data_IF_732375342057
#
_entry.id   IF_732375342057
#
_cell.length_a   1.000
_cell.length_b   1.000
_cell.length_c   1.000
_cell.angle_alpha   90.00
_cell.angle_beta   90.00
_cell.angle_gamma   90.00
#
_symmetry.space_group_name_H-M   'P 1'
#
loop_
_entity.id
_entity.type
_entity.pdbx_description
1 polymer ?
#
# COMPACT_ATOMS: atom_id res chain seq x y z
N UNK A 1 58.25 6.04 -27.27
CA UNK A 1 56.82 6.00 -27.33
C UNK A 1 56.08 6.12 -25.95
N UNK A 2 55.39 6.57 -25.57
CA UNK A 2 54.31 6.17 -24.25
C UNK A 2 54.13 5.04 -24.37
N UNK A 3 54.43 4.45 -23.12
CA UNK A 3 54.46 2.86 -22.48
C UNK A 3 53.17 2.88 -22.98
N UNK A 4 52.00 2.14 -23.47
CA UNK A 4 50.47 1.36 -24.06
C UNK A 4 50.17 0.01 -23.02
N UNK A 5 49.12 0.05 -22.47
CA UNK A 5 49.03 -1.13 -22.04
C UNK A 5 47.52 -1.40 -22.87
N UNK A 6 47.64 -2.85 -23.38
CA UNK A 6 46.19 -3.48 -23.62
C UNK A 6 45.17 -3.56 -22.32
N UNK A 7 43.95 -2.95 -22.50
CA UNK A 7 42.86 -2.98 -21.94
C UNK A 7 41.97 -3.63 -22.73
N UNK A 8 41.73 -5.17 -22.15
CA UNK A 8 40.92 -6.11 -22.97
C UNK A 8 39.30 -5.87 -22.60
N UNK A 9 39.43 -5.48 -21.04
CA UNK A 9 37.79 -5.15 -21.20
C UNK A 9 37.98 -3.78 -20.51
N UNK A 10 36.93 -2.83 -20.98
CA UNK A 10 37.01 -1.59 -20.40
C UNK A 10 35.73 -1.68 -19.61
N UNK A 11 34.43 -2.34 -19.86
CA UNK A 11 33.78 -2.05 -18.40
C UNK A 11 32.46 -3.47 -18.64
N UNK A 12 31.99 -3.38 -17.76
CA UNK A 12 30.61 -4.65 -17.46
C UNK A 12 29.34 -4.20 -17.00
N UNK A 13 28.46 -4.78 -17.05
CA UNK A 13 26.97 -3.87 -16.60
C UNK A 13 27.02 -5.41 -15.53
N UNK A 14 25.71 -4.87 -14.70
CA UNK A 14 25.05 -5.44 -14.05
C UNK A 14 23.86 -5.27 -13.14
N UNK A 15 23.07 -6.00 -13.47
CA UNK A 15 21.32 -5.51 -12.37
C UNK A 15 21.54 -5.27 -10.97
N UNK A 16 21.22 -4.51 -10.44
CA UNK A 16 20.77 -3.76 -8.85
C UNK A 16 19.68 -4.69 -8.39
N UNK A 17 18.76 -5.17 -9.10
CA UNK A 17 17.61 -5.64 -8.44
C UNK A 17 17.83 -6.88 -8.12
N UNK A 18 18.19 -7.51 -6.85
CA UNK A 18 18.69 -9.38 -6.29
C UNK A 18 17.31 -9.67 -6.59
N UNK A 19 16.02 -9.19 -6.60
CA UNK A 19 14.54 -9.88 -6.89
C UNK A 19 14.04 -10.36 -8.34
N UNK A 20 14.87 -9.82 -8.56
CA UNK A 20 14.80 -9.91 -10.45
C UNK A 20 16.12 -10.18 -11.46
N UNK A 21 15.32 -11.25 -12.00
CA UNK A 21 16.88 -11.86 -13.00
C UNK A 21 15.60 -11.63 -14.46
N UNK A 22 16.43 -10.70 -15.60
CA UNK A 22 15.77 -10.60 -16.33
C UNK A 22 16.30 -12.03 -17.14
N UNK A 23 15.04 -11.97 -17.87
CA UNK A 23 14.98 -13.70 -18.89
C UNK A 23 15.93 -13.70 -20.04
N UNK A 24 16.36 -12.26 -20.77
CA UNK A 24 17.30 -12.38 -21.59
C UNK A 24 18.87 -12.78 -20.90
N UNK A 25 18.87 -12.45 -19.67
CA UNK A 25 20.04 -13.02 -19.21
C UNK A 25 21.34 -11.60 -19.64
N UNK A 26 22.34 -11.86 -19.61
CA UNK A 26 23.11 -10.58 -20.05
C UNK A 26 23.01 -10.09 -21.41
N UNK A 27 22.11 -10.63 -22.10
CA UNK A 27 21.50 -9.78 -23.25
C UNK A 27 20.96 -8.76 -23.10
N UNK A 28 20.01 -8.48 -21.96
CA UNK A 28 18.94 -7.21 -21.81
C UNK A 28 19.83 -6.04 -21.73
N UNK A 29 21.66 -6.04 -21.07
CA UNK A 29 22.34 -4.78 -21.01
C UNK A 29 23.08 -4.66 -22.35
N UNK A 30 22.85 -4.69 -23.81
CA UNK A 30 23.09 -4.85 -25.09
C UNK A 30 22.54 -3.33 -25.28
N UNK A 31 23.88 -3.07 -26.20
CA UNK A 31 23.61 -1.32 -27.10
C UNK A 31 23.59 -0.17 -25.73
N UNK A 32 24.01 -0.42 -24.60
CA UNK A 32 24.47 0.68 -23.70
C UNK A 32 24.97 1.57 -23.73
N UNK A 33 25.21 2.72 -24.57
CA UNK A 33 26.38 3.45 -24.41
C UNK A 33 26.95 4.37 -23.47
N UNK A 34 28.21 4.40 -23.35
CA UNK A 34 29.65 5.37 -22.68
C UNK A 34 29.95 6.38 -23.34
N UNK A 35 30.13 7.77 -22.45
CA UNK A 35 31.06 8.47 -22.97
C UNK A 35 32.15 8.24 -22.37
N UNK A 36 33.17 7.88 -22.62
CA UNK A 36 34.83 7.38 -22.11
C UNK A 36 35.61 8.81 -22.99
N UNK A 37 36.30 9.40 -21.81
CA UNK A 37 37.31 10.36 -22.01
C UNK A 37 38.52 10.09 -21.61
N UNK A 38 39.60 10.04 -22.16
CA UNK A 38 41.23 10.06 -21.81
C UNK A 38 41.69 11.13 -21.60
N UNK A 39 42.35 11.10 -20.18
CA UNK A 39 43.28 11.95 -19.72
C UNK A 39 44.39 11.56 -19.86
N UNK A 40 45.49 12.89 -20.62
CA UNK A 40 47.13 11.55 -20.30
C UNK A 40 48.12 12.42 -19.11
N UNK A 41 47.19 12.49 -17.87
CA UNK A 41 47.84 12.44 -16.44
C UNK A 41 47.06 11.14 -15.58
N UNK A 42 47.68 10.62 -14.57
CA UNK A 42 47.37 9.81 -13.67
C UNK A 42 46.68 11.03 -12.77
N UNK A 43 45.60 10.89 -12.64
CA UNK A 43 44.36 11.60 -11.67
C UNK A 43 43.87 11.21 -10.10
N UNK A 44 43.53 11.24 -9.84
CA UNK A 44 43.01 10.34 -8.05
C UNK A 44 41.77 9.72 -8.44
N UNK A 45 41.66 8.83 -7.85
CA UNK A 45 40.35 7.88 -8.18
C UNK A 45 39.31 8.51 -7.43
N UNK A 46 38.08 8.22 -8.49
CA UNK A 46 36.82 8.67 -7.94
C UNK A 46 36.66 10.47 -7.68
N UNK A 47 37.69 11.12 -8.38
CA UNK A 47 37.50 12.38 -8.67
C UNK A 47 36.95 12.78 -10.42
N UNK A 48 35.98 13.54 -10.37
CA UNK A 48 35.70 13.68 -11.77
C UNK A 48 37.13 14.69 -12.55
N UNK A 49 37.46 14.13 -13.43
CA UNK A 49 38.66 15.45 -13.72
C UNK A 49 38.09 16.83 -14.41
N UNK A 50 36.85 16.66 -14.95
CA UNK A 50 36.30 18.11 -15.62
C UNK A 50 35.96 19.00 -14.53
N UNK A 51 35.84 18.18 -13.20
CA UNK A 51 34.92 19.50 -12.13
C UNK A 51 36.61 20.19 -11.34
N UNK A 52 37.84 19.10 -11.86
CA UNK A 52 39.42 19.79 -11.81
C UNK A 52 39.49 20.74 -13.21
N UNK A 53 38.93 21.08 -13.89
CA UNK A 53 39.16 21.89 -15.30
C UNK A 53 40.13 20.86 -15.84
N UNK A 54 40.15 19.85 -15.95
CA UNK A 54 41.17 19.23 -16.77
C UNK A 54 40.25 19.02 -18.01
N UNK A 55 41.28 19.04 -19.17
CA UNK A 55 40.69 18.43 -20.45
C UNK A 55 41.02 17.28 -21.29
N UNK A 56 40.00 16.92 -21.97
CA UNK A 56 39.94 15.26 -21.92
C UNK A 56 41.35 15.16 -23.24
N UNK A 57 42.35 14.52 -23.87
CA UNK A 57 42.66 14.21 -24.72
C UNK A 57 42.23 13.54 -26.10
N UNK A 58 41.27 12.50 -25.84
CA UNK A 58 40.74 11.79 -26.69
C UNK A 58 39.24 11.99 -25.74
N UNK A 59 38.03 11.70 -27.14
CA UNK A 59 36.92 11.36 -26.51
C UNK A 59 36.31 10.36 -27.65
N UNK A 60 35.63 9.31 -27.32
CA UNK A 60 34.97 7.51 -27.78
C UNK A 60 33.45 7.90 -27.59
N UNK A 61 32.87 7.09 -28.26
CA UNK A 61 31.44 6.48 -27.56
C UNK A 61 31.61 4.78 -27.80
N UNK A 62 31.59 4.19 -26.57
CA UNK A 62 31.30 2.37 -27.20
C UNK A 62 29.96 2.13 -26.44
N UNK A 63 30.02 1.04 -26.73
CA UNK A 63 28.31 0.45 -26.58
C UNK A 63 28.83 -1.10 -25.97
N UNK A 64 28.09 -1.61 -25.42
CA UNK A 64 28.00 -2.74 -24.52
C UNK A 64 27.24 -3.99 -25.53
N UNK A 65 28.23 -5.77 -25.48
CA UNK A 65 27.62 -6.69 -26.37
C UNK A 65 26.53 -7.88 -26.02
N UNK A 66 26.21 -8.63 -26.36
CA UNK A 66 25.36 -9.38 -25.50
C UNK A 66 25.82 -10.13 -24.18
N UNK A 67 26.83 -9.91 -23.96
CA UNK A 67 27.86 -10.57 -22.91
C UNK A 67 27.43 -9.38 -22.08
N UNK A 68 26.87 -8.35 -22.01
CA UNK A 68 27.29 -7.44 -20.68
C UNK A 68 28.64 -6.91 -20.56
N UNK A 69 28.95 -6.70 -21.91
CA UNK A 69 30.54 -5.88 -21.82
C UNK A 69 31.18 -5.12 -22.58
N UNK A 70 32.04 -4.04 -22.69
CA UNK A 70 32.47 -3.54 -23.44
C UNK A 70 34.45 -3.30 -23.49
N UNK A 71 34.34 -3.63 -24.36
CA UNK A 71 35.93 -3.73 -24.97
C UNK A 71 36.74 -2.46 -25.27
N UNK A 72 37.93 -2.01 -25.18
CA UNK A 72 38.58 -1.07 -25.85
C UNK A 72 38.64 -1.16 -27.18
N UNK A 73 38.22 -1.63 -28.40
CA UNK A 73 38.10 -2.15 -29.68
C UNK A 73 37.12 -1.39 -30.49
N UNK A 74 37.61 -1.28 -31.89
CA UNK A 74 37.07 -0.81 -32.79
C UNK A 74 35.90 -1.37 -32.97
N UNK A 75 35.25 -2.56 -32.95
CA UNK A 75 34.14 -3.23 -33.33
C UNK A 75 33.05 -2.59 -31.88
N UNK A 76 33.55 -2.45 -30.58
CA UNK A 76 32.60 -2.12 -29.90
C UNK A 76 32.25 0.45 -29.60
N UNK A 77 33.25 0.64 -30.35
CA UNK A 77 33.49 1.82 -30.81
C UNK A 77 31.73 2.53 -31.67
N UNK A 78 31.26 3.01 -31.30
CA UNK A 78 29.97 3.60 -32.18
C UNK A 78 30.38 5.19 -32.56
N UNK A 79 31.35 6.24 -32.14
CA UNK A 79 31.80 7.27 -32.71
C UNK A 79 33.07 8.22 -31.57
N UNK A 80 33.72 8.76 -32.03
CA UNK A 80 34.73 9.30 -31.61
C UNK A 80 35.97 9.23 -32.26
N UNK A 81 37.13 9.94 -31.82
CA UNK A 81 39.24 9.54 -31.62
C UNK A 81 38.81 8.53 -32.27
N UNK A 82 40.29 8.47 -33.16
CA UNK A 82 40.61 7.16 -33.38
C UNK A 82 41.45 6.28 -32.26
N UNK A 83 41.52 5.17 -31.96
CA UNK A 83 41.92 4.09 -30.72
C UNK A 83 43.68 4.71 -31.31
N UNK A 84 44.08 4.43 -29.86
CA UNK A 84 45.24 4.28 -29.42
C UNK A 84 45.61 2.96 -30.02
N UNK A 85 47.03 2.69 -30.36
CA UNK A 85 47.44 1.66 -30.78
C UNK A 85 48.82 1.53 -30.62
N UNK A 86 49.40 0.03 -30.48
CA UNK A 86 50.78 -0.06 -30.41
C UNK A 86 51.64 -0.28 -31.61
N UNK A 87 52.61 -0.69 -31.64
CA UNK A 87 53.72 -0.49 -32.80
C UNK A 87 52.96 -1.53 -33.94
N UNK A 88 52.99 -2.76 -33.37
CA UNK A 88 52.46 -4.00 -34.07
C UNK A 88 50.89 -3.80 -34.26
N UNK A 89 49.47 -2.24 -34.15
CA UNK A 89 48.60 -2.67 -34.26
C UNK A 89 47.58 -2.99 -33.43
N UNK A 90 47.93 -3.04 -32.23
CA UNK A 90 47.12 -4.08 -31.34
C UNK A 90 46.31 -2.86 -30.63
N UNK A 91 44.87 -2.31 -30.37
CA UNK A 91 44.63 -1.75 -29.68
C UNK A 91 44.78 -1.43 -28.38
N UNK A 92 45.37 -0.43 -28.08
CA UNK A 92 45.59 -0.26 -26.23
C UNK A 92 45.48 1.37 -26.26
N UNK A 93 45.24 1.45 -24.54
CA UNK A 93 45.37 2.78 -23.99
C UNK A 93 47.03 2.72 -23.51
N UNK A 94 47.69 4.27 -23.85
CA UNK A 94 48.12 4.92 -23.09
C UNK A 94 48.27 4.98 -21.56
N UNK A 95 48.92 4.95 -20.43
CA UNK A 95 49.07 5.39 -19.18
C UNK A 95 48.81 6.69 -18.88
N UNK A 96 47.41 7.00 -17.79
CA UNK A 96 46.61 8.36 -17.96
C UNK A 96 45.42 7.72 -16.68
N UNK A 97 44.79 8.73 -17.14
CA UNK A 97 42.92 8.37 -16.67
C UNK A 97 41.97 8.42 -17.70
N UNK A 98 41.28 6.82 -17.55
CA UNK A 98 39.60 7.34 -18.41
C UNK A 98 39.01 7.38 -17.46
N UNK A 99 37.62 8.52 -17.87
CA UNK A 99 36.19 8.57 -17.24
C UNK A 99 35.53 7.78 -17.90
N UNK A 100 34.36 6.97 -17.47
CA UNK A 100 33.60 6.28 -18.45
C UNK A 100 31.89 6.62 -17.57
N UNK A 101 31.18 7.06 -18.27
CA UNK A 101 29.85 7.78 -18.34
C UNK A 101 29.04 7.26 -18.75
N UNK A 102 27.68 6.21 -18.43
CA UNK A 102 26.59 5.86 -18.94
C UNK A 102 26.02 7.19 -19.65
N UNK A 103 25.38 7.14 -21.23
CA UNK A 103 24.97 8.10 -21.58
C UNK A 103 23.55 7.50 -22.67
N UNK A 104 23.81 6.60 -22.87
CA UNK A 104 22.38 5.88 -23.01
C UNK A 104 21.79 4.28 -22.10
N UNK A 105 21.16 4.41 -21.16
CA UNK A 105 21.30 3.08 -21.06
C UNK A 105 20.83 1.88 -21.82
N UNK A 106 20.45 0.31 -21.34
CA UNK A 106 20.06 0.02 -21.91
C UNK A 106 18.33 -0.18 -21.82
N UNK A 107 17.62 -0.93 -22.86
CA UNK A 107 15.97 -0.95 -22.81
C UNK A 107 15.23 -1.32 -21.37
N UNK A 108 14.52 -0.04 -21.11
CA UNK A 108 13.92 -0.77 -19.53
C UNK A 108 14.68 -0.24 -18.23
N UNK A 109 15.99 -0.15 -18.21
CA UNK A 109 16.56 0.75 -17.13
C UNK A 109 16.87 1.97 -17.56
N UNK A 110 17.27 2.67 -15.97
CA UNK A 110 17.48 4.20 -15.60
C UNK A 110 18.63 4.31 -16.32
N UNK A 111 18.86 5.35 -16.71
CA UNK A 111 19.98 5.55 -16.47
C UNK A 111 20.92 5.91 -15.30
N UNK A 112 22.14 5.39 -15.44
CA UNK A 112 23.51 5.72 -14.24
C UNK A 112 23.93 6.81 -15.07
N UNK A 113 23.54 7.77 -14.27
CA UNK A 113 24.61 9.28 -14.16
C UNK A 113 25.72 9.03 -13.06
N UNK A 114 26.51 8.16 -12.79
CA UNK A 114 27.87 8.07 -12.29
C UNK A 114 29.00 8.13 -13.22
N UNK A 115 29.55 9.09 -12.67
CA UNK A 115 31.36 8.94 -13.49
C UNK A 115 32.33 8.22 -13.06
N UNK A 116 32.34 6.62 -13.80
CA UNK A 116 33.79 5.92 -13.16
C UNK A 116 35.14 6.62 -13.60
N UNK A 117 35.98 6.84 -12.84
CA UNK A 117 37.43 7.40 -12.76
C UNK A 117 37.99 6.34 -12.63
N UNK A 118 38.74 5.69 -13.76
CA UNK A 118 39.92 4.73 -14.11
C UNK A 118 41.54 5.20 -14.28
N UNK A 119 41.95 4.56 -13.27
CA UNK A 119 43.56 5.14 -14.01
C UNK A 119 44.17 3.88 -14.64
N UNK A 120 45.03 4.40 -16.02
CA UNK A 120 45.73 3.25 -16.49
C UNK A 120 46.97 3.41 -15.72
N UNK A 121 48.24 2.59 -15.09
CA UNK A 121 49.13 2.19 -14.50
C UNK A 121 50.18 1.75 -14.98
N UNK A 122 51.62 1.70 -14.90
CA UNK A 122 52.59 0.92 -15.58
C UNK A 122 52.16 -0.66 -14.97
N UNK A 123 52.69 -1.27 -15.93
CA UNK A 123 52.97 -2.56 -15.31
C UNK A 123 54.20 -2.65 -14.73
N UNK A 124 53.93 -3.02 -13.79
CA UNK A 124 55.75 -3.82 -12.62
C UNK A 124 56.55 -4.72 -13.26
N UNK A 125 57.59 -4.63 -12.91
CA UNK A 125 58.53 -5.94 -13.01
C UNK A 125 58.41 -6.65 -11.57
N UNK A 126 57.67 -7.57 -11.86
CA UNK A 126 58.22 -8.81 -10.79
C UNK A 126 56.65 -9.28 -10.31
N UNK A 127 55.77 -7.83 -10.21
CA UNK A 127 54.19 -8.60 -9.22
C UNK A 127 53.19 -8.25 -10.63
N UNK A 128 51.96 -9.28 -10.41
CA UNK A 128 50.66 -9.21 -11.37
C UNK A 128 49.76 -7.58 -10.81
N UNK A 129 50.60 -6.77 -11.30
CA UNK A 129 50.02 -5.19 -11.05
C UNK A 129 48.39 -5.56 -12.21
N UNK A 130 47.24 -5.17 -11.31
CA UNK A 130 45.86 -5.20 -12.11
C UNK A 130 46.47 -3.75 -12.77
N UNK A 131 46.76 -3.60 -13.91
CA UNK A 131 47.20 -2.45 -14.34
C UNK A 131 46.05 -1.54 -15.11
N UNK A 132 44.61 -2.27 -14.69
CA UNK A 132 43.30 -1.20 -14.98
C UNK A 132 42.10 -1.99 -14.26
N UNK A 133 41.49 -1.67 -13.30
CA UNK A 133 40.53 -2.23 -12.93
C UNK A 133 39.28 -1.70 -13.64
N UNK A 134 38.34 -2.90 -14.41
CA UNK A 134 37.18 -2.05 -14.95
C UNK A 134 36.02 -2.31 -14.24
N UNK A 135 35.03 -1.39 -14.07
CA UNK A 135 34.17 -0.57 -13.20
C UNK A 135 32.93 -1.99 -13.64
N UNK A 136 31.98 -2.20 -13.05
CA UNK A 136 31.31 -2.89 -12.86
C UNK A 136 29.95 -1.92 -12.80
N UNK A 137 29.19 -1.77 -13.93
CA UNK A 137 28.39 -0.20 -14.36
C UNK A 137 27.06 -0.74 -13.64
N UNK A 138 25.95 -0.55 -12.36
CA UNK A 138 25.03 -1.16 -12.15
C UNK A 138 23.78 -0.81 -12.68
N UNK A 139 22.63 -1.53 -13.21
CA UNK A 139 21.38 -0.93 -13.98
C UNK A 139 20.00 -1.36 -13.05
N UNK A 140 19.51 -0.34 -13.20
CA UNK A 140 18.14 -0.51 -12.29
C UNK A 140 17.15 -0.73 -13.05
N UNK A 141 15.99 -1.51 -13.36
CA UNK A 141 15.20 -1.84 -14.28
C UNK A 141 13.94 -0.19 -14.01
N UNK A 142 13.38 -0.06 -14.81
CA UNK A 142 12.08 1.06 -14.64
C UNK A 142 11.16 -0.11 -13.65
N UNK A 143 10.57 1.12 -12.72
CA UNK A 143 9.83 0.29 -11.33
C UNK A 143 9.26 1.69 -11.09
N UNK A 144 7.72 1.44 -9.96
CA UNK A 144 7.13 2.06 -9.33
C UNK A 144 7.07 1.18 -7.78
N UNK A 145 7.06 1.97 -6.94
CA UNK A 145 6.74 1.35 -5.93
C UNK A 145 5.18 1.89 -5.25
N UNK A 146 4.76 0.56 -5.08
CA UNK A 146 3.49 1.05 -4.04
C UNK A 146 3.58 0.80 -2.25
N UNK A 147 2.80 1.54 -1.65
CA UNK A 147 2.27 1.54 -0.64
C UNK A 147 1.16 1.60 -0.02
N UNK A 148 0.58 0.66 0.27
CA UNK A 148 -0.72 0.01 0.95
C UNK A 148 -0.88 0.54 2.33
N UNK A 149 -2.06 1.40 2.87
CA UNK A 149 -2.01 2.02 4.36
C UNK A 149 -3.85 1.62 4.70
N UNK A 150 -4.04 1.52 5.89
CA UNK A 150 -4.98 2.06 6.15
C UNK A 150 -5.60 3.71 6.41
N UNK A 151 -6.76 3.77 6.05
CA UNK A 151 -6.87 5.62 6.05
C UNK A 151 -6.87 6.08 7.54
N UNK A 152 -7.61 5.75 8.46
CA UNK A 152 -7.56 6.16 9.74
C UNK A 152 -6.09 5.89 10.74
N UNK A 153 -5.57 4.85 10.83
CA UNK A 153 -4.57 4.69 11.55
C UNK A 153 -2.75 4.92 10.78
N UNK A 154 -2.88 4.92 9.17
CA UNK A 154 -1.97 5.22 8.58
C UNK A 154 -1.13 3.85 8.36
N UNK A 155 -1.59 2.25 9.32
CA UNK A 155 -0.70 1.20 9.25
C UNK A 155 -0.41 0.43 8.14
N UNK A 156 0.50 0.17 7.64
CA UNK A 156 0.59 -1.02 6.55
C UNK A 156 -0.37 -2.05 6.44
N UNK A 157 -0.64 -2.35 5.34
CA UNK A 157 -1.61 -3.36 4.47
C UNK A 157 -0.97 -3.90 3.73
N UNK A 158 -0.36 -5.41 4.51
CA UNK A 158 -0.43 -6.51 3.68
C UNK A 158 -1.44 -7.47 3.24
N UNK A 159 -0.92 -8.25 2.06
CA UNK A 159 -1.74 -9.06 1.34
C UNK A 159 -3.20 -8.97 0.59
N UNK A 160 -3.06 -7.04 -0.10
CA UNK A 160 -3.84 -6.26 -0.89
C UNK A 160 -3.21 -7.27 -2.19
N UNK A 161 -4.23 -7.58 -3.04
CA UNK A 161 -3.80 -7.91 -4.53
C UNK A 161 -4.22 -6.72 -5.36
N UNK A 162 -2.73 -6.95 -6.31
CA UNK A 162 -3.52 -6.06 -7.44
C UNK A 162 -2.70 -6.30 -8.70
N UNK A 163 -3.90 -6.19 -9.88
CA UNK A 163 -4.05 -6.80 -10.90
C UNK A 163 -3.23 -5.42 -11.88
N UNK A 164 -1.73 -6.43 -12.23
CA UNK A 164 -1.03 -5.21 -13.37
C UNK A 164 -1.58 -5.47 -14.54
N UNK A 165 -1.76 -4.75 -15.66
CA UNK A 165 -2.09 -4.94 -16.77
C UNK A 165 -0.53 -3.95 -17.34
N UNK A 166 0.09 -4.24 -18.79
CA UNK A 166 1.39 -3.75 -19.19
C UNK A 166 0.78 -3.68 -20.66
N UNK A 167 1.58 -2.76 -20.82
CA UNK A 167 0.75 -1.92 -22.39
C UNK A 167 1.24 -3.14 -23.64
N UNK A 168 1.52 -4.26 -23.77
CA UNK A 168 0.94 -5.58 -24.34
C UNK A 168 0.33 -6.16 -23.83
N UNK A 169 -0.83 -6.27 -23.15
CA UNK A 169 -2.21 -6.52 -22.78
C UNK A 169 -1.73 -7.93 -21.79
N UNK A 170 -0.83 -8.24 -21.70
CA UNK A 170 -0.21 -9.29 -20.65
C UNK A 170 -0.34 -8.88 -19.08
N UNK A 171 -1.24 -9.75 -18.34
CA UNK A 171 -1.60 -9.53 -16.75
C UNK A 171 -1.10 -10.03 -15.75
N UNK A 172 -0.57 -9.30 -14.89
CA UNK A 172 0.45 -10.22 -13.46
C UNK A 172 -0.21 -9.76 -12.45
N UNK A 173 -0.74 -11.06 -11.25
CA UNK A 173 -0.87 -10.14 -9.91
C UNK A 173 -0.10 -10.21 -9.02
N UNK A 174 0.00 -9.10 -8.28
CA UNK A 174 1.12 -8.71 -7.69
C UNK A 174 0.33 -8.48 -6.00
N UNK A 175 1.28 -8.68 -4.99
CA UNK A 175 0.92 -8.46 -3.74
C UNK A 175 1.47 -7.98 -2.83
N UNK A 176 1.16 -6.90 -2.24
CA UNK A 176 2.13 -6.16 -0.90
C UNK A 176 2.41 -7.49 0.43
N UNK A 177 3.39 -7.14 0.52
CA UNK A 177 4.00 -7.64 1.51
C UNK A 177 4.11 -7.45 2.99
N UNK A 178 4.33 -7.63 3.93
CA UNK A 178 4.33 -7.36 5.43
C UNK A 178 4.31 -6.25 5.90
N UNK A 179 5.29 -4.89 4.95
CA UNK A 179 5.25 -3.66 4.96
C UNK A 179 4.24 -2.98 4.67
N UNK A 180 3.24 -3.89 3.73
CA UNK A 180 2.55 -3.18 2.92
C UNK A 180 2.71 -2.40 1.98
N UNK A 181 4.27 -2.88 1.58
CA UNK A 181 4.88 -2.32 0.12
C UNK A 181 5.28 -3.48 -1.05
N UNK A 182 5.06 -2.92 -1.86
CA UNK A 182 4.93 -3.54 -3.21
C UNK A 182 5.44 -2.60 -4.75
N UNK A 183 7.00 -3.55 -5.14
CA UNK A 183 7.51 -3.13 -6.19
C UNK A 183 7.03 -3.85 -7.44
N UNK A 184 6.48 -2.89 -8.52
CA UNK A 184 5.88 -2.98 -9.56
C UNK A 184 6.94 -3.02 -10.49
N UNK A 185 7.47 -4.08 -11.70
CA UNK A 185 8.74 -4.23 -12.04
C UNK A 185 9.13 -5.46 -12.59
N UNK A 186 9.96 -5.41 -13.66
CA UNK A 186 9.63 -4.78 -14.41
C UNK A 186 9.15 -3.81 -14.84
N UNK A 187 9.08 -2.81 -15.68
CA UNK A 187 8.58 -1.81 -16.32
C UNK A 187 8.99 -1.63 -17.75
N UNK A 188 7.56 -1.43 -18.72
CA UNK A 188 8.30 -1.28 -20.05
C UNK A 188 7.97 -0.08 -20.17
N UNK A 189 7.83 0.55 -21.42
CA UNK A 189 7.65 1.86 -22.37
C UNK A 189 6.13 1.51 -22.47
N UNK A 190 5.22 2.60 -21.96
CA UNK A 190 4.23 2.51 -22.73
C UNK A 190 3.04 2.52 -21.59
N UNK A 191 1.43 2.83 -21.54
CA UNK A 191 0.99 2.75 -20.63
C UNK A 191 0.46 1.30 -19.74
N UNK A 192 0.56 1.99 -18.15
CA UNK A 192 0.26 0.89 -17.82
C UNK A 192 -0.64 0.92 -16.89
N UNK A 193 -1.60 -0.20 -16.34
CA UNK A 193 -3.22 -0.14 -15.49
C UNK A 193 -2.63 -0.98 -14.29
N UNK A 194 -3.00 -0.34 -12.52
CA UNK A 194 -3.02 -1.00 -11.66
C UNK A 194 -4.32 -1.35 -10.72
N UNK A 195 -4.97 -2.13 -10.84
CA UNK A 195 -6.41 -2.55 -9.81
C UNK A 195 -6.16 -3.20 -8.74
N UNK A 196 -6.79 -2.53 -7.71
CA UNK A 196 -6.78 -3.38 -6.50
C UNK A 196 -8.11 -4.16 -7.23
N UNK A 197 -7.86 -5.70 -7.29
CA UNK A 197 -8.64 -7.26 -7.20
C UNK A 197 -8.56 -7.56 -5.65
N UNK A 198 -8.51 -7.74 -4.60
CA UNK A 198 -8.47 -7.96 -3.52
C UNK A 198 -7.86 -7.34 -2.53
N UNK A 199 -8.62 -6.93 -1.21
CA UNK A 199 -8.08 -5.82 -0.31
C UNK A 199 -7.28 -6.57 0.47
N UNK A 200 -6.63 -5.63 0.95
CA UNK A 200 -6.32 -6.44 2.96
C UNK A 200 -7.23 -6.98 3.33
N UNK A 201 -7.79 -8.33 4.62
CA UNK A 201 -8.51 -8.63 5.72
C UNK A 201 -8.99 -7.40 6.61
N UNK A 202 -10.40 -7.56 6.57
CA UNK A 202 -10.59 -5.90 7.27
C UNK A 202 -11.15 -4.97 6.74
N UNK A 203 -10.99 -4.74 5.46
CA UNK A 203 -10.80 -3.77 4.57
C UNK A 203 -11.44 -3.74 3.02
N UNK A 204 -12.39 -2.65 2.41
CA UNK A 204 -12.67 -2.56 1.55
C UNK A 204 -11.75 -2.46 -0.02
N UNK A 205 -12.14 -3.73 -0.77
CA UNK A 205 -11.43 -3.48 -2.22
C UNK A 205 -11.68 -1.38 -3.05
N UNK A 206 -10.04 -0.89 -2.73
CA UNK A 206 -10.49 0.39 -3.46
C UNK A 206 -10.52 0.26 -4.70
N UNK A 207 -11.90 0.96 -5.41
CA UNK A 207 -11.97 0.82 -6.62
C UNK A 207 -11.44 1.54 -8.23
N UNK A 208 -10.27 2.55 -7.45
CA UNK A 208 -9.28 3.12 -7.83
C UNK A 208 -8.64 2.17 -9.07
N UNK A 209 -8.35 2.87 -10.20
CA UNK A 209 -7.76 2.12 -11.32
C UNK A 209 -6.89 3.05 -11.53
N UNK A 210 -5.17 2.76 -11.12
CA UNK A 210 -4.00 3.63 -11.62
C UNK A 210 -4.03 3.40 -12.49
N UNK A 211 -3.74 4.48 -14.05
CA UNK A 211 -3.38 4.25 -15.31
C UNK A 211 -2.06 5.72 -14.98
N UNK A 212 -1.07 5.04 -15.73
CA UNK A 212 0.65 5.71 -15.29
C UNK A 212 0.84 5.12 -16.85
N UNK A 213 2.02 5.95 -17.45
CA UNK A 213 2.74 6.36 -18.35
C UNK A 213 3.90 5.96 -18.11
N UNK A 214 4.36 4.92 -19.11
CA UNK A 214 6.41 5.30 -18.44
C UNK A 214 6.78 5.32 -20.27
N UNK A 215 7.75 6.75 -19.96
CA UNK A 215 8.47 7.32 -21.15
C UNK A 215 9.48 6.28 -21.35
N UNK A 216 10.26 6.52 -22.93
CA UNK A 216 11.37 6.15 -22.73
C UNK A 216 13.31 5.84 -21.84
N UNK A 217 12.84 7.08 -21.35
CA UNK A 217 13.82 7.62 -20.19
C UNK A 217 13.33 6.73 -18.62
N UNK A 218 12.31 6.18 -18.44
CA UNK A 218 11.71 5.31 -17.22
C UNK A 218 10.61 6.12 -16.47
N UNK A 219 10.61 7.37 -16.53
CA UNK A 219 9.78 8.47 -16.10
C UNK A 219 8.39 8.10 -16.01
N UNK A 220 7.72 8.14 -15.13
CA UNK A 220 6.24 8.03 -14.89
C UNK A 220 5.00 8.96 -14.71
N UNK A 221 4.41 9.25 -15.37
CA UNK A 221 3.57 10.24 -15.74
C UNK A 221 1.70 9.05 -15.23
N UNK A 222 1.24 9.73 -14.00
CA UNK A 222 -0.21 9.19 -13.54
C UNK A 222 -1.06 10.00 -14.35
N UNK A 223 -2.00 8.80 -15.19
CA UNK A 223 -2.98 9.74 -16.40
C UNK A 223 -4.13 9.70 -15.79
N UNK A 224 -4.67 8.66 -14.40
CA UNK A 224 -5.92 8.69 -14.24
C UNK A 224 -6.01 9.45 -13.37
N UNK A 225 -7.24 9.75 -13.05
CA UNK A 225 -8.01 11.12 -11.99
C UNK A 225 -8.78 9.93 -10.66
N UNK A 226 -8.43 10.38 -9.25
CA UNK A 226 -8.55 9.59 -8.06
C UNK A 226 -10.05 10.18 -7.84
N UNK A 227 -10.44 8.98 -7.47
CA UNK A 227 -11.34 9.21 -6.77
C UNK A 227 -11.09 8.94 -5.09
N UNK A 228 -11.67 9.99 -4.31
CA UNK A 228 -10.78 10.20 -2.59
C UNK A 228 -12.57 9.91 -1.86
N UNK A 229 -13.15 9.10 -2.28
CA UNK A 229 -14.34 8.66 -1.58
C UNK A 229 -13.84 7.12 -1.33
N UNK A 230 -12.75 6.65 -2.23
CA UNK A 230 -12.45 5.59 -1.93
C UNK A 230 -11.31 4.95 -1.08
N UNK A 231 -10.94 6.10 -1.11
CA UNK A 231 -9.59 5.98 -0.21
C UNK A 231 -8.43 7.36 -0.69
N UNK A 232 -7.63 7.90 -0.12
CA UNK A 232 -6.55 8.68 -0.43
C UNK A 232 -5.50 7.78 -1.40
N UNK A 233 -5.25 8.57 -2.72
CA UNK A 233 -3.97 8.13 -3.59
C UNK A 233 -3.31 8.86 -3.68
N UNK A 234 -2.04 8.72 -3.26
CA UNK A 234 -0.64 10.44 -3.03
C UNK A 234 0.11 9.94 -3.66
N UNK A 235 1.12 10.34 -4.50
CA UNK A 235 2.25 10.25 -5.70
C UNK A 235 3.26 11.23 -5.38
N UNK A 236 4.30 10.51 -5.25
CA UNK A 236 5.82 11.39 -4.70
C UNK A 236 7.06 10.63 -5.40
N UNK A 237 7.89 11.04 -5.90
CA UNK A 237 8.83 11.00 -6.33
C UNK A 237 10.16 10.70 -5.27
N UNK A 238 10.82 9.78 -5.67
CA UNK A 238 12.38 9.90 -4.88
C UNK A 238 13.17 10.12 -5.73
N UNK A 239 14.61 10.71 -4.79
CA UNK A 239 15.78 11.31 -5.57
C UNK A 239 15.89 10.69 -6.88
N UNK A 240 15.90 9.60 -6.75
CA UNK A 240 16.29 9.07 -8.27
C UNK A 240 15.30 9.11 -9.10
N UNK A 241 13.85 9.72 -9.16
CA UNK A 241 12.82 9.71 -9.61
C UNK A 241 12.10 8.32 -10.04
N UNK A 242 12.26 7.44 -9.01
CA UNK A 242 11.09 5.98 -9.00
C UNK A 242 10.11 6.99 -7.82
N UNK A 243 8.73 6.55 -9.41
CA UNK A 243 7.47 6.94 -8.37
C UNK A 243 6.32 6.39 -7.51
N UNK A 244 6.38 6.64 -6.22
CA UNK A 244 5.96 5.81 -5.07
C UNK A 244 4.28 6.00 -4.93
N UNK A 245 3.50 5.44 -5.23
CA UNK A 245 2.68 5.91 -5.13
C UNK A 245 1.96 5.06 -3.47
N UNK A 246 1.35 6.05 -2.52
CA UNK A 246 0.54 5.54 -1.78
C UNK A 246 -1.16 5.44 -1.86
N UNK A 247 -1.39 4.43 -1.96
CA UNK A 247 -3.23 4.06 -1.72
C UNK A 247 -3.50 3.45 -0.41
N UNK A 248 -4.24 4.47 0.07
CA UNK A 248 -5.44 4.06 1.41
C UNK A 248 -6.63 3.04 0.80
N UNK A 249 -7.04 2.22 1.76
CA UNK A 249 -8.10 1.30 1.92
C UNK A 249 -9.05 2.08 2.88
N UNK A 250 -10.48 1.91 3.25
CA UNK A 250 -11.14 2.36 4.17
C UNK A 250 -11.54 1.10 5.21
N UNK A 251 -11.64 0.65 6.11
CA UNK A 251 -12.04 -0.55 7.07
C UNK A 251 -13.32 -1.07 6.17
N UNK A 252 -13.85 -1.89 6.20
CA UNK A 252 -15.02 -2.87 6.29
C UNK A 252 -15.81 -2.44 7.26
N UNK A 253 -16.98 -2.16 6.74
CA UNK A 253 -17.92 -1.55 7.98
C UNK A 253 -18.90 -2.51 8.27
N UNK A 254 -20.06 -2.85 9.26
CA UNK A 254 -21.19 -3.30 9.17
C UNK A 254 -22.34 -2.89 10.09
N UNK A 255 -23.35 -3.14 10.24
CA UNK A 255 -24.54 -2.59 11.12
C UNK A 255 -25.12 -3.80 12.24
N UNK A 256 -25.74 -3.31 13.04
CA UNK A 256 -26.25 -4.11 14.07
C UNK A 256 -27.57 -3.47 14.10
N UNK A 257 -28.61 -4.46 13.43
CA UNK A 257 -30.02 -4.03 13.72
C UNK A 257 -30.58 -4.95 14.88
N UNK A 258 -31.19 -4.38 16.01
CA UNK A 258 -31.54 -5.10 17.06
C UNK A 258 -33.01 -4.85 16.98
N UNK A 259 -33.15 -5.88 17.38
CA UNK A 259 -34.95 -5.97 17.39
C UNK A 259 -35.40 -6.44 18.98
N UNK A 260 -36.01 -5.77 19.40
CA UNK A 260 -36.53 -5.50 21.17
C UNK A 260 -38.36 -6.22 20.53
N UNK A 261 -38.57 -7.55 21.91
CA UNK A 261 -39.68 -8.14 22.17
C UNK A 261 -39.86 -8.44 23.70
N UNK A 262 -40.82 -8.62 23.77
CA UNK A 262 -41.34 -9.22 24.89
C UNK A 262 -41.29 -10.77 24.27
N UNK A 263 -41.93 -11.67 25.49
CA UNK A 263 -42.28 -13.39 25.52
C UNK A 263 -43.15 -13.76 24.67
N UNK A 264 -43.89 -12.67 24.21
CA UNK A 264 -45.41 -13.02 23.07
C UNK A 264 -44.91 -12.33 21.62
N UNK A 265 -43.40 -12.30 21.63
CA UNK A 265 -43.68 -11.16 20.27
C UNK A 265 -43.83 -9.90 20.28
N UNK A 266 -44.16 -9.18 20.65
CA UNK A 266 -44.48 -7.57 20.53
C UNK A 266 -43.32 -7.09 20.59
N UNK A 267 -43.15 -6.24 20.16
CA UNK A 267 -42.05 -5.19 19.55
C UNK A 267 -41.88 -3.97 20.88
N UNK A 268 -41.29 -3.83 21.74
CA UNK A 268 -40.89 -2.88 22.74
C UNK A 268 -39.96 -1.70 22.08
N UNK A 269 -40.66 -0.49 22.33
CA UNK A 269 -40.20 0.97 22.01
C UNK A 269 -39.21 0.85 23.41
N UNK A 270 -38.44 1.94 23.00
CA UNK A 270 -37.68 2.47 24.50
C UNK A 270 -36.73 2.33 25.33
N UNK A 271 -36.27 1.28 24.89
CA UNK A 271 -35.07 0.19 25.28
C UNK A 271 -33.56 0.83 24.76
N UNK A 272 -32.88 0.98 25.55
CA UNK A 272 -32.27 1.56 25.53
C UNK A 272 -30.42 0.78 25.48
N UNK A 273 -30.07 0.78 24.63
CA UNK A 273 -28.61 -0.07 23.94
C UNK A 273 -27.40 0.89 23.91
N UNK A 274 -26.10 0.16 24.39
CA UNK A 274 -25.05 1.02 24.76
C UNK A 274 -24.28 -0.20 24.46
N UNK A 275 -22.95 0.93 23.15
CA UNK A 275 -22.05 -0.13 22.45
C UNK A 275 -20.88 0.35 23.12
N UNK A 276 -19.90 -0.42 23.51
CA UNK A 276 -18.48 0.34 24.36
C UNK A 276 -17.22 -1.09 23.46
N UNK A 277 -16.44 0.24 23.93
CA UNK A 277 -15.00 -0.40 22.92
C UNK A 277 -14.07 -1.48 24.04
N UNK A 278 -14.48 -1.30 25.51
CA UNK A 278 -13.73 -2.38 26.06
C UNK A 278 -14.82 -3.11 27.04
N UNK A 279 -14.51 -4.32 27.17
CA UNK A 279 -15.14 -5.38 27.74
C UNK A 279 -15.51 -4.62 29.13
N UNK A 280 -14.74 -4.11 30.06
CA UNK A 280 -15.55 -3.20 31.09
C UNK A 280 -16.40 -2.54 31.09
N UNK A 281 -16.97 -2.29 30.23
CA UNK A 281 -17.86 -1.04 29.64
C UNK A 281 -18.01 0.31 30.05
N UNK A 282 -16.90 0.46 29.96
CA UNK A 282 -16.39 1.80 30.71
C UNK A 282 -16.23 2.97 29.06
N UNK A 283 -15.51 2.57 28.17
CA UNK A 283 -15.30 3.67 27.25
C UNK A 283 -16.71 3.23 26.02
N UNK A 284 -17.93 4.25 26.34
CA UNK A 284 -19.02 4.28 25.83
C UNK A 284 -18.69 4.79 24.00
N UNK A 285 -18.95 3.75 23.08
CA UNK A 285 -18.72 4.47 21.68
C UNK A 285 -20.21 4.93 21.00
N UNK A 286 -21.32 4.69 21.10
CA UNK A 286 -22.53 4.92 20.71
C UNK A 286 -24.05 4.51 21.79
N UNK A 287 -24.56 5.15 21.81
CA UNK A 287 -26.08 4.70 22.50
C UNK A 287 -27.27 4.96 21.73
N UNK A 288 -28.02 3.84 21.50
CA UNK A 288 -29.44 3.81 20.20
C UNK A 288 -30.67 2.97 21.38
N UNK A 289 -31.97 4.08 20.93
CA UNK A 289 -33.15 3.58 21.50
C UNK A 289 -34.18 2.97 20.38
N UNK A 290 -34.80 1.97 21.24
CA UNK A 290 -35.60 1.03 20.09
C UNK A 290 -37.01 2.03 20.25
N UNK A 291 -37.21 2.31 18.44
CA UNK A 291 -37.93 3.19 17.85
C UNK A 291 -39.59 2.19 18.20
N UNK A 292 -40.46 2.60 17.76
CA UNK A 292 -42.01 2.04 18.21
C UNK A 292 -42.05 0.64 17.34
N UNK A 293 -41.81 0.24 16.47
CA UNK A 293 -40.93 -1.01 16.08
C UNK A 293 -40.53 -1.90 16.97
N UNK A 294 -39.62 -1.62 17.96
CA UNK A 294 -38.44 -2.36 18.94
C UNK A 294 -37.57 -2.63 18.00
N UNK A 295 -36.80 -1.58 16.98
CA UNK A 295 -36.01 -1.89 16.09
C UNK A 295 -34.50 -0.65 16.93
N UNK A 296 -33.57 -1.02 16.87
CA UNK A 296 -32.57 0.36 17.33
C UNK A 296 -30.91 -0.45 16.15
N UNK A 297 -30.57 0.66 15.96
CA UNK A 297 -29.66 0.35 15.17
C UNK A 297 -28.27 1.03 15.41
N UNK A 298 -27.14 0.44 15.38
CA UNK A 298 -25.93 0.60 15.69
C UNK A 298 -25.10 0.49 14.09
N UNK A 299 -24.38 1.67 13.47
CA UNK A 299 -23.53 1.84 12.39
C UNK A 299 -22.21 1.89 12.52
N UNK A 300 -21.82 2.03 11.33
CA UNK A 300 -20.35 1.96 10.86
C UNK A 300 -19.17 1.19 11.89
N UNK A 301 -19.66 0.06 12.03
CA UNK A 301 -19.14 -1.11 13.19
C UNK A 301 -17.83 -1.38 12.29
N UNK A 302 -16.31 -1.48 12.11
CA UNK A 302 -15.37 -1.84 11.97
C UNK A 302 -15.53 -3.33 11.40
N UNK A 303 -15.18 -3.81 10.84
CA UNK A 303 -15.25 -5.96 10.40
C UNK A 303 -13.72 -6.01 11.45
N UNK A 304 -13.63 -6.99 11.99
CA UNK A 304 -12.97 -7.55 13.25
C UNK A 304 -12.05 -6.43 14.03
N UNK A 305 -12.88 -5.73 14.33
CA UNK A 305 -12.69 -5.27 15.76
C UNK A 305 -13.42 -5.37 16.67
N UNK A 306 -13.38 -6.14 18.37
CA UNK A 306 -14.27 -6.41 19.16
C UNK A 306 -15.41 -5.24 19.26
N UNK A 307 -16.17 -5.65 20.08
CA UNK A 307 -17.31 -4.46 20.46
C UNK A 307 -17.71 -5.45 21.51
N UNK A 308 -18.05 -4.62 22.77
CA UNK A 308 -19.20 -4.87 23.79
C UNK A 308 -20.61 -4.50 23.71
N UNK A 309 -21.41 -4.91 23.89
CA UNK A 309 -22.82 -4.68 24.20
C UNK A 309 -24.12 -4.94 25.35
N UNK A 310 -24.54 -4.10 25.53
CA UNK A 310 -25.42 -4.16 26.78
C UNK A 310 -27.15 -3.57 26.76
N UNK A 311 -27.84 -3.90 27.32
CA UNK A 311 -29.40 -3.02 27.23
C UNK A 311 -28.71 -2.17 28.56
N UNK A 312 -28.71 -1.09 29.05
CA UNK A 312 -28.77 0.00 30.09
C UNK A 312 -29.88 0.32 30.55
N UNK A 313 -30.86 0.86 29.94
CA UNK A 313 -32.69 1.14 30.07
C UNK A 313 -33.66 0.16 29.70
N UNK A 314 -34.22 -0.38 30.42
CA UNK A 314 -35.22 -1.50 30.30
C UNK A 314 -36.68 -0.66 29.43
N UNK A 315 -37.76 -0.87 28.79
CA UNK A 315 -39.04 -0.37 28.15
C UNK A 315 -39.89 -0.01 29.57
N UNK A 316 -40.56 0.88 29.57
CA UNK A 316 -41.73 0.90 30.68
C UNK A 316 -42.39 -0.33 30.93
N UNK A 317 -42.31 -0.91 31.98
CA UNK A 317 -42.83 -2.12 32.48
C UNK A 317 -42.35 -2.99 32.49
N UNK A 318 -40.98 -3.31 31.62
CA UNK A 318 -39.85 -4.03 31.72
C UNK A 318 -38.65 -4.53 32.79
N UNK A 319 -37.83 -5.29 33.02
CA UNK A 319 -37.01 -5.19 33.10
C UNK A 319 -35.64 -6.03 32.29
N UNK A 320 -34.42 -5.38 32.66
CA UNK A 320 -33.39 -5.85 31.94
C UNK A 320 -33.54 -6.99 31.60
N UNK A 321 -32.63 -8.11 31.20
CA UNK A 321 -32.91 -9.16 30.87
C UNK A 321 -31.05 -9.76 32.08
N UNK A 322 -30.89 -10.60 33.26
CA UNK A 322 -30.13 -10.94 33.64
C UNK A 322 -30.12 -12.41 33.37
N UNK A 323 -28.11 -13.15 33.89
CA UNK A 323 -28.17 -13.92 33.90
C UNK A 323 -28.84 -14.55 35.09
N UNK A 324 -28.43 -16.22 35.32
CA UNK A 324 -28.35 -17.06 36.09
C UNK A 324 -27.90 -16.33 37.55
N UNK A 325 -26.98 -15.80 37.12
CA UNK A 325 -26.28 -15.26 38.53
C UNK A 325 -26.93 -13.93 38.93
N UNK A 326 -27.58 -13.32 38.26
CA UNK A 326 -27.87 -12.36 38.70
C UNK A 326 -27.36 -11.08 37.79
N UNK A 327 -26.38 -10.95 36.92
CA UNK A 327 -25.39 -10.30 36.24
C UNK A 327 -25.99 -9.85 34.99
N UNK A 328 -25.82 -8.47 34.64
CA UNK A 328 -26.19 -8.67 33.20
C UNK A 328 -26.18 -8.70 31.85
N UNK A 329 -26.58 -8.82 30.74
CA UNK A 329 -26.14 -9.63 29.95
C UNK A 329 -25.42 -9.01 29.21
N UNK A 330 -23.88 -9.21 28.90
CA UNK A 330 -23.38 -8.04 28.03
C UNK A 330 -23.26 -9.73 26.76
N UNK A 331 -22.92 -8.61 25.73
CA UNK A 331 -22.76 -9.27 24.62
C UNK A 331 -21.26 -8.83 23.93
N UNK A 332 -20.71 -9.85 23.62
CA UNK A 332 -19.40 -9.55 23.10
C UNK A 332 -19.45 -9.91 21.55
N UNK A 333 -19.21 -9.07 20.48
CA UNK A 333 -19.57 -9.10 19.33
C UNK A 333 -18.35 -8.40 18.36
N UNK A 334 -18.02 -9.77 17.64
CA UNK A 334 -16.89 -9.30 16.43
C UNK A 334 -17.44 -10.33 15.22
N UNK A 335 -17.45 -9.08 14.21
CA UNK A 335 -17.86 -9.49 12.68
C UNK A 335 -16.44 -10.07 12.04
N UNK A 336 -16.12 -11.64 11.66
CA UNK A 336 -15.18 -12.07 11.27
C UNK A 336 -15.70 -12.08 9.54
N UNK A 337 -14.73 -11.27 8.61
CA UNK A 337 -15.11 -11.23 7.37
C UNK A 337 -14.12 -12.16 6.73
N UNK A 338 -14.80 -13.26 5.96
CA UNK A 338 -13.93 -13.98 5.25
C UNK A 338 -14.17 -13.77 3.63
N UNK A 339 -12.95 -12.65 2.66
CA UNK A 339 -13.38 -12.21 1.18
C UNK A 339 -12.87 -13.22 0.64
N UNK A 340 -12.00 -14.40 0.83
CA UNK A 340 -12.06 -15.52 -0.47
C UNK A 340 -13.26 -16.43 -0.44
N UNK A 341 -14.02 -16.31 0.04
CA UNK A 341 -15.50 -17.29 0.34
C UNK A 341 -16.71 -16.62 0.24
N UNK A 342 -16.66 -15.16 -0.17
CA UNK A 342 -18.20 -14.49 0.51
C UNK A 342 -18.80 -14.73 1.56
N UNK A 343 -18.28 -15.50 2.19
CA UNK A 343 -18.92 -15.56 3.89
C UNK A 343 -18.47 -15.19 4.47
N UNK A 344 -19.99 -14.44 5.62
CA UNK A 344 -19.33 -13.76 6.60
C UNK A 344 -19.35 -14.65 8.01
N UNK A 345 -18.35 -14.51 9.23
CA UNK A 345 -18.31 -15.06 10.40
C UNK A 345 -18.42 -13.94 11.32
N UNK A 346 -20.07 -14.18 11.98
CA UNK A 346 -20.10 -13.54 13.22
C UNK A 346 -19.52 -14.20 14.26
N UNK A 347 -19.11 -13.58 15.23
CA UNK A 347 -18.89 -14.43 16.77
C UNK A 347 -19.48 -13.41 17.91
N UNK A 348 -20.37 -14.19 18.74
CA UNK A 348 -21.27 -13.41 19.94
C UNK A 348 -20.90 -13.91 20.52
N UNK A 349 -20.15 -13.65 21.55
CA UNK A 349 -20.07 -14.26 23.12
C UNK A 349 -19.37 -15.89 22.77
N UNK A 350 -18.46 -15.18 22.34
CA UNK A 350 -17.48 -17.05 21.50
C UNK A 350 -18.22 -17.87 20.65
N UNK A 351 -19.70 -17.70 20.01
CA UNK A 351 -20.01 -18.57 19.13
C UNK A 351 -20.43 -18.05 18.41
N UNK A 352 -20.47 -18.94 17.19
CA UNK A 352 -20.00 -18.63 15.57
C UNK A 352 -21.08 -18.31 14.95
N UNK A 353 -21.37 -17.47 14.10
CA UNK A 353 -22.70 -17.54 13.53
C UNK A 353 -22.20 -17.25 11.79
N UNK A 354 -23.06 -18.35 11.05
CA UNK A 354 -22.53 -18.02 9.64
C UNK A 354 -23.68 -17.40 8.53
N UNK A 355 -23.50 -16.39 7.58
CA UNK A 355 -24.46 -16.13 6.81
C UNK A 355 -25.22 -16.80 5.87
N UNK A 356 -24.82 -18.44 6.43
CA UNK A 356 -26.32 -19.25 5.44
C UNK A 356 -27.00 -20.05 6.79
N UNK A 357 -26.31 -19.60 8.15
CA UNK A 357 -27.34 -20.57 9.51
C UNK A 357 -28.35 -19.62 9.43
N UNK A 358 -29.39 -20.50 9.15
CA UNK A 358 -30.56 -20.16 9.42
C UNK A 358 -31.43 -20.59 10.90
N UNK A 359 -30.49 -21.66 11.66
CA UNK A 359 -30.75 -22.14 12.91
C UNK A 359 -31.12 -21.42 13.98
N UNK A 360 -30.64 -20.42 14.03
CA UNK A 360 -30.95 -19.25 15.49
C UNK A 360 -32.10 -18.57 15.03
N UNK A 361 -32.46 -18.73 15.07
CA UNK A 361 -34.13 -17.61 14.59
C UNK A 361 -33.70 -16.16 15.27
N UNK A 362 -32.28 -15.90 16.42
CA UNK A 362 -32.47 -15.01 17.36
C UNK A 362 -31.30 -13.74 16.55
N UNK A 363 -30.43 -14.82 15.79
CA UNK A 363 -29.24 -13.75 15.17
C UNK A 363 -28.70 -13.95 13.76
N UNK A 364 -29.16 -13.17 12.57
CA UNK A 364 -28.81 -13.86 11.58
C UNK A 364 -28.21 -12.50 10.48
N UNK A 365 -27.36 -13.02 9.75
CA UNK A 365 -26.12 -12.09 8.77
C UNK A 365 -26.92 -12.17 7.39
N UNK A 366 -27.05 -10.70 7.11
CA UNK A 366 -27.31 -10.22 5.49
C UNK A 366 -26.47 -9.60 4.79
N UNK A 367 -26.19 -9.48 3.54
CA UNK A 367 -25.26 -8.36 3.42
C UNK A 367 -24.23 -9.12 2.44
N UNK A 368 -23.45 -7.74 1.78
CA UNK A 368 -21.99 -8.65 0.99
C UNK A 368 -20.99 -8.08 2.08
N UNK A 369 -19.64 -8.52 1.58
CA UNK A 369 -18.25 -7.72 2.22
C UNK A 369 -18.46 -6.12 1.90
N UNK A 370 -18.82 -5.12 1.29
CA UNK A 370 -19.30 -3.86 1.23
C UNK A 370 -20.58 -3.82 1.95
N UNK A 371 -21.09 -4.14 2.58
CA UNK A 371 -22.75 -3.74 3.29
C UNK A 371 -23.20 -5.11 4.15
N UNK A 372 -22.78 -5.02 5.07
CA UNK A 372 -23.03 -6.02 6.31
C UNK A 372 -24.48 -5.70 7.43
N UNK A 373 -25.12 -6.47 7.48
CA UNK A 373 -26.50 -6.39 8.38
C UNK A 373 -26.53 -7.29 9.32
N UNK A 374 -25.86 -7.04 10.54
CA UNK A 374 -26.06 -8.41 11.43
C UNK A 374 -27.55 -7.81 12.18
N UNK A 375 -28.62 -8.83 12.08
CA UNK A 375 -29.87 -8.66 12.95
C UNK A 375 -29.83 -9.45 13.92
N UNK A 376 -30.27 -9.02 15.15
CA UNK A 376 -29.87 -9.66 16.50
C UNK A 376 -31.71 -9.34 17.29
N UNK A 377 -31.97 -10.50 17.42
CA UNK A 377 -33.55 -10.57 18.64
C UNK A 377 -32.95 -10.52 19.71
N UNK A 378 -33.39 -9.34 21.11
CA UNK A 378 -33.27 -9.57 21.83
C UNK A 378 -34.77 -9.20 23.09
N UNK A 379 -35.12 -10.66 23.64
CA UNK A 379 -36.14 -10.42 24.37
C UNK A 379 -36.31 -10.11 25.64
N UNK A 380 -37.46 -9.51 26.51
CA UNK A 380 -36.94 -9.05 27.37
C UNK A 380 -38.22 -9.22 28.28
N UNK A 381 -38.34 -10.13 29.73
CA UNK A 381 -39.23 -10.49 30.76
C UNK A 381 -40.30 -9.17 31.37
N UNK A 382 -41.62 -9.10 31.53
CA UNK A 382 -42.40 -8.45 32.21
C UNK A 382 -41.82 -8.38 33.34
N UNK A 383 -41.92 -7.04 34.08
CA UNK A 383 -41.60 -6.90 35.56
C UNK A 383 -42.63 -7.05 36.41
N UNK A 384 -42.02 -8.12 37.51
CA UNK A 384 -43.42 -8.33 38.68
C UNK A 384 -43.73 -7.24 38.47
N UNK A 385 -45.22 -7.13 38.63
CA UNK A 385 -45.82 -5.33 39.04
C UNK A 385 -45.82 -5.93 40.80
N UNK A 386 -45.28 -4.61 41.62
CA UNK A 386 -45.41 -4.19 42.78
C UNK A 386 -46.84 -4.89 43.53
N UNK A 387 -47.13 -5.70 44.44
CA UNK A 387 -48.56 -5.49 44.62
C UNK A 387 -48.53 -4.14 45.05
N UNK A 388 -50.31 -3.65 44.39
CA UNK A 388 -50.99 -2.38 44.65
C UNK A 388 -51.10 -2.21 46.45
N UNK A 389 -49.79 -1.97 47.24
CA UNK A 389 -49.97 -1.95 48.26
C UNK A 389 -51.07 -0.57 49.00
N UNK A 390 -52.30 -0.87 48.44
CA UNK A 390 -53.32 0.07 48.46
C UNK A 390 -53.35 1.33 49.90
N UNK A 391 -52.55 2.09 50.06
CA UNK A 391 -52.90 3.50 50.55
C UNK A 391 -53.98 4.12 49.25
N UNK A 392 -55.25 4.40 50.49
CA UNK A 392 -56.22 5.70 49.56
C UNK A 392 -56.05 6.67 50.15
N UNK A 393 -54.62 7.22 49.26
CA UNK A 393 -54.51 9.10 49.49
C UNK A 393 -55.16 9.58 48.50
N UNK A 394 -55.85 10.80 49.05
CA UNK A 394 -57.01 11.76 48.13
C UNK A 394 -55.43 12.18 46.97
N UNK A 395 -56.45 12.37 46.00
CA UNK A 395 -55.76 12.99 44.96
C UNK A 395 -55.52 14.48 44.77
N UNK A 396 -54.11 14.68 45.25
CA UNK A 396 -53.86 16.15 45.62
C UNK A 396 -53.59 16.58 43.53
N UNK A 397 -54.16 17.30 42.87
CA UNK A 397 -54.29 18.36 41.88
C UNK A 397 -53.35 19.04 41.70
N UNK A 398 -52.18 18.56 41.20
CA UNK A 398 -50.94 19.05 41.01
C UNK A 398 -50.57 19.84 39.33
N UNK A 399 -51.77 20.92 39.33
CA UNK A 399 -51.25 21.62 38.07
C UNK A 399 -50.27 21.63 37.16
N UNK A 400 -50.28 21.04 36.21
CA UNK A 400 -48.87 21.28 35.27
C UNK A 400 -48.54 22.31 34.86
N UNK A 401 -47.09 22.08 34.83
CA UNK A 401 -46.74 22.85 33.74
C UNK A 401 -45.66 22.20 32.69
N UNK A 402 -46.46 22.20 31.38
CA UNK A 402 -46.00 21.68 30.18
C UNK A 402 -44.58 22.73 29.95
N UNK A 403 -43.64 22.08 29.53
CA UNK A 403 -42.41 22.58 29.58
C UNK A 403 -41.91 21.95 27.61
N UNK A 404 -42.26 22.70 26.86
CA UNK A 404 -41.74 22.51 25.41
C UNK A 404 -40.43 22.37 25.58
N UNK A 405 -39.61 21.45 25.06
CA UNK A 405 -38.50 21.41 24.63
C UNK A 405 -38.24 21.63 23.14
N UNK A 406 -37.78 22.76 23.13
CA UNK A 406 -37.56 23.20 21.88
C UNK A 406 -36.08 22.52 21.45
N UNK A 407 -36.00 21.18 20.79
CA UNK A 407 -34.78 20.77 20.11
C UNK A 407 -34.33 22.06 19.11
N UNK A 408 -33.11 22.42 19.42
CA UNK A 408 -32.57 23.41 18.43
C UNK A 408 -31.36 22.60 18.13
N UNK A 409 -32.23 21.80 16.65
CA UNK A 409 -30.46 22.08 15.58
C UNK A 409 -29.99 22.60 15.51
N UNK A 410 -28.47 22.16 15.97
CA UNK A 410 -26.94 22.78 15.53
C UNK A 410 -26.54 22.54 14.41
N UNK A 411 -26.80 22.90 13.23
CA UNK A 411 -26.21 22.73 12.21
C UNK A 411 -24.58 23.57 12.02
N UNK A 412 -23.62 23.15 12.23
CA UNK A 412 -21.85 23.25 12.07
C UNK A 412 -22.15 23.61 10.61
N UNK A 413 -22.54 24.97 9.99
CA UNK A 413 -21.87 25.28 8.53
C UNK A 413 -20.40 25.65 9.50
N UNK A 414 -19.37 25.02 8.62
CA UNK A 414 -18.07 25.15 8.04
C UNK A 414 -17.97 26.54 7.59
N UNK A 415 -17.50 27.63 7.75
CA UNK A 415 -16.79 28.94 6.98
C UNK A 415 -15.62 28.49 6.77
N UNK A 416 -15.65 28.59 5.14
CA UNK A 416 -14.26 28.86 4.74
C UNK A 416 -14.29 30.06 5.05
N UNK A 417 -12.65 30.18 5.36
CA UNK A 417 -12.06 31.86 5.07
C UNK A 417 -10.16 31.83 5.13
N UNK A 418 -9.78 32.16 4.48
CA UNK A 418 -8.88 32.62 4.00
C UNK A 418 -7.17 32.15 3.69
#
# INVERSE_FOLDING_TARGET
PPQMNPVELLLKKKGMEQEYVDPSGTAAYQGAQFLVKFYAELLEPGKDPKKAGKKPVRIWVFQTDAKAVCRYQEKYKVKGDALYKTTDGTEALPLGTVTIQEIKPPKGYFLNEEVFVCQIKPKGTGEKINVYQNPTIPDRVFQIHLVKKATETGHPLSGAQFKHIRPDGSEKILTTDEKGTLKVMPLSHGIHKLKEVKAPDGYRTNNNELIFQVDESGKTEILSEVNTEEGEVVIEYTEDGIAVVTIEDKPACYKIELKKENEKGVALAGAEFTLYEDQACQKEIDRVLTDGNGIAMFENLEVKKKYYMKETKAPTGYRIPKTSDDADIEYEICLESNPEEGKCLLVVNGKEYRSKDTADSKISIEGSIKEWNVKMKIINQTGKKLPDTGSAGKPVLLTGILAVGIMAMIYRKKEQKR
#
